data_IF_803664456598
#
_entry.id   IF_803664456598
#
_cell.length_a   1.000
_cell.length_b   1.000
_cell.length_c   1.000
_cell.angle_alpha   90.00
_cell.angle_beta   90.00
_cell.angle_gamma   90.00
#
_symmetry.space_group_name_H-M   'P 1'
#
loop_
_entity.id
_entity.type
_entity.pdbx_description
1 polymer ?
#
# COMPACT_ATOMS: atom_id res chain seq x y z
N UNK A 1 26.64 10.93 4.12
CA UNK A 1 26.63 11.99 3.37
C UNK A 1 25.20 12.60 4.47
N UNK A 2 25.12 14.02 4.77
CA UNK A 2 24.46 14.66 6.52
C UNK A 2 23.10 14.95 5.84
N UNK A 3 22.61 14.39 6.92
CA UNK A 3 20.71 14.52 6.80
C UNK A 3 20.00 16.09 5.88
N UNK A 4 20.83 16.83 6.14
CA UNK A 4 20.81 18.56 6.05
C UNK A 4 20.73 18.57 4.44
N UNK A 5 21.43 18.14 3.75
CA UNK A 5 21.09 17.48 2.00
C UNK A 5 19.94 16.84 1.30
N UNK A 6 19.15 16.24 2.18
CA UNK A 6 17.73 15.48 1.53
C UNK A 6 16.48 16.56 1.95
N UNK A 7 16.44 17.37 2.69
CA UNK A 7 15.74 18.26 3.40
C UNK A 7 15.68 19.37 2.35
N UNK A 8 17.25 19.89 1.99
CA UNK A 8 17.25 20.99 0.65
C UNK A 8 17.08 20.97 -0.42
N UNK A 9 16.90 19.36 -0.67
CA UNK A 9 16.55 19.42 -1.82
C UNK A 9 15.10 19.28 -2.55
N UNK A 10 14.54 18.54 -1.59
CA UNK A 10 13.26 18.00 -1.37
C UNK A 10 12.26 19.97 -1.67
N UNK A 11 13.00 21.18 -0.88
CA UNK A 11 12.39 22.18 -0.95
C UNK A 11 12.94 22.84 -2.32
N UNK A 12 14.47 22.46 -2.59
CA UNK A 12 14.23 23.02 -4.12
C UNK A 12 13.41 22.13 -5.22
N UNK A 13 12.89 21.36 -5.01
CA UNK A 13 12.53 20.57 -6.53
C UNK A 13 10.65 21.44 -6.15
N UNK A 14 10.44 21.05 -4.90
CA UNK A 14 8.95 22.12 -4.73
C UNK A 14 8.66 23.25 -5.39
N UNK A 15 9.85 24.08 -5.10
CA UNK A 15 9.94 25.67 -5.68
C UNK A 15 9.46 25.37 -7.67
N UNK A 16 9.80 24.24 -8.06
CA UNK A 16 9.41 24.00 -9.83
C UNK A 16 7.83 23.41 -9.66
N UNK A 17 7.54 23.31 -8.65
CA UNK A 17 5.99 22.59 -8.73
C UNK A 17 4.46 23.29 -8.93
N UNK A 18 3.19 23.06 -9.66
CA UNK A 18 2.59 23.36 -9.40
C UNK A 18 1.70 23.43 -8.09
N UNK A 19 1.12 24.66 -7.33
CA UNK A 19 0.67 24.09 -6.16
C UNK A 19 -0.03 22.73 -6.19
N UNK A 20 -1.01 21.79 -6.69
CA UNK A 20 -1.40 21.43 -6.87
C UNK A 20 -0.87 19.55 -6.49
N UNK A 21 0.51 20.06 -7.42
CA UNK A 21 1.48 18.54 -6.61
C UNK A 21 2.37 19.81 -5.72
N UNK A 22 2.33 20.54 -4.89
CA UNK A 22 2.91 20.46 -3.66
C UNK A 22 2.08 20.39 -2.73
N UNK A 23 0.70 20.08 -2.76
CA UNK A 23 -0.42 19.80 -2.29
C UNK A 23 0.10 18.48 -1.80
N UNK A 24 0.15 17.27 -2.95
CA UNK A 24 0.13 15.67 -3.49
C UNK A 24 1.18 15.58 -2.63
N UNK A 25 2.41 16.25 -2.71
CA UNK A 25 3.85 15.64 -1.85
C UNK A 25 3.52 16.32 -0.22
N UNK A 26 2.91 17.29 0.13
CA UNK A 26 2.57 17.76 1.18
C UNK A 26 1.45 16.16 1.81
N UNK A 27 0.77 15.85 1.35
CA UNK A 27 -0.25 15.11 1.71
C UNK A 27 0.43 13.13 1.60
N UNK A 28 1.57 13.45 1.20
CA UNK A 28 2.32 12.18 1.18
C UNK A 28 3.38 11.97 2.22
N UNK A 29 4.00 12.89 2.20
CA UNK A 29 5.05 13.05 3.50
C UNK A 29 4.33 13.08 5.16
N UNK A 30 2.62 13.64 4.47
CA UNK A 30 1.97 13.32 6.38
C UNK A 30 1.59 11.78 6.36
N UNK A 31 1.56 10.59 5.54
CA UNK A 31 0.83 10.12 5.12
C UNK A 31 1.93 8.73 5.51
N UNK A 32 3.22 9.37 5.09
CA UNK A 32 4.57 8.58 5.71
C UNK A 32 5.18 8.82 7.36
N UNK A 33 4.35 10.03 8.17
CA UNK A 33 4.77 10.29 9.82
C UNK A 33 3.57 9.36 10.52
N UNK A 34 1.82 8.96 9.86
CA UNK A 34 1.82 8.55 10.40
C UNK A 34 0.50 7.38 9.58
N UNK A 35 1.59 6.07 9.42
CA UNK A 35 0.81 4.84 9.02
C UNK A 35 -0.52 4.76 9.20
N UNK A 36 -1.35 4.65 7.95
CA UNK A 36 -2.21 4.64 7.53
C UNK A 36 -2.97 3.39 7.57
N UNK A 37 -3.45 2.84 8.71
CA UNK A 37 -3.55 1.24 8.99
C UNK A 37 -4.32 1.23 10.32
N UNK A 38 -5.20 0.23 10.55
CA UNK A 38 -5.55 -0.58 11.52
C UNK A 38 -4.54 -0.45 12.80
N UNK A 39 -4.62 -0.46 13.70
CA UNK A 39 -3.43 -0.92 14.75
C UNK A 39 -3.54 -2.50 14.60
N UNK A 40 -2.44 -3.42 14.59
CA UNK A 40 -2.40 -4.47 13.83
C UNK A 40 -3.34 -5.82 15.72
N UNK A 41 -2.74 -4.78 16.76
CA UNK A 41 -4.00 -5.41 17.73
C UNK A 41 -5.15 -5.96 17.50
N UNK A 42 -6.09 -5.02 16.39
CA UNK A 42 -7.21 -4.75 16.27
C UNK A 42 -7.53 -6.32 15.08
N UNK A 43 -6.75 -6.35 14.47
CA UNK A 43 -6.51 -7.32 13.22
C UNK A 43 -7.08 -9.23 14.28
N UNK A 44 -6.30 -9.38 15.68
CA UNK A 44 -6.78 -10.20 15.80
C UNK A 44 -7.80 -10.71 16.38
N UNK A 45 -8.59 -10.20 15.84
CA UNK A 45 -10.07 -10.68 15.47
C UNK A 45 -10.17 -11.65 14.69
N UNK A 46 -9.24 -11.38 13.86
CA UNK A 46 -9.62 -12.09 12.54
C UNK A 46 -8.38 -13.67 12.70
N UNK A 47 -8.28 -13.88 13.90
CA UNK A 47 -6.94 -14.88 14.19
C UNK A 47 -8.24 -16.06 14.59
N UNK A 48 -7.91 -17.00 13.35
CA UNK A 48 -8.73 -18.41 13.74
C UNK A 48 -10.27 -18.10 13.33
N UNK A 49 -10.83 -17.35 12.43
CA UNK A 49 -12.19 -17.04 12.00
C UNK A 49 -12.07 -18.00 10.94
N UNK A 50 -11.66 -18.38 10.31
CA UNK A 50 -11.28 -19.43 8.89
C UNK A 50 -11.94 -20.38 9.53
N UNK A 51 -13.27 -21.32 8.88
CA UNK A 51 -13.29 -22.08 9.06
C UNK A 51 -12.47 -23.22 7.89
N UNK A 52 -12.99 -24.97 7.95
CA UNK A 52 -12.24 -25.41 7.41
C UNK A 52 -13.14 -25.29 5.61
N UNK A 53 -14.04 -25.25 5.94
CA UNK A 53 -15.64 -24.86 4.38
C UNK A 53 -14.51 -23.27 4.08
N UNK A 54 -14.54 -22.39 4.22
CA UNK A 54 -13.84 -20.79 4.52
C UNK A 54 -12.55 -21.09 3.20
N UNK A 55 -11.62 -22.20 3.65
CA UNK A 55 -10.22 -22.77 2.94
C UNK A 55 -10.38 -23.40 1.93
N UNK A 56 -11.34 -24.12 1.78
CA UNK A 56 -11.69 -24.71 0.46
C UNK A 56 -12.26 -23.94 -0.32
N UNK A 57 -12.92 -22.97 -0.10
CA UNK A 57 -13.58 -22.56 -1.12
C UNK A 57 -12.46 -21.00 -1.75
N UNK A 58 -11.65 -20.66 -0.61
CA UNK A 58 -10.59 -19.71 -0.95
C UNK A 58 -9.84 -20.33 -1.86
N UNK A 59 -9.49 -21.58 -2.13
CA UNK A 59 -8.27 -22.39 -2.75
C UNK A 59 -9.43 -22.82 -4.00
N UNK A 60 -10.35 -23.09 -4.02
CA UNK A 60 -11.01 -23.19 -5.46
C UNK A 60 -11.32 -21.97 -5.95
N UNK A 61 -11.65 -20.81 -5.72
CA UNK A 61 -11.43 -19.36 -6.16
C UNK A 61 -9.66 -19.25 -7.13
N UNK A 62 -8.90 -19.24 -6.38
CA UNK A 62 -7.77 -19.02 -7.07
C UNK A 62 -7.59 -19.83 -7.63
N UNK A 63 -8.53 -21.15 -7.77
CA UNK A 63 -7.72 -22.39 -8.63
C UNK A 63 -8.11 -22.02 -10.18
N UNK A 64 -9.63 -21.52 -10.16
CA UNK A 64 -10.58 -21.27 -11.03
C UNK A 64 -9.91 -20.05 -11.52
N UNK A 65 -9.62 -18.64 -10.97
CA UNK A 65 -9.85 -17.33 -11.09
C UNK A 65 -8.22 -16.31 -11.26
N UNK A 66 -7.33 -17.20 -10.66
CA UNK A 66 -5.86 -16.59 -10.63
C UNK A 66 -5.21 -17.48 -11.33
N UNK A 67 -5.24 -18.76 -11.19
CA UNK A 67 -4.04 -19.39 -11.82
C UNK A 67 -4.12 -20.24 -12.75
N UNK A 68 -5.54 -20.01 -13.56
CA UNK A 68 -5.81 -20.02 -15.28
C UNK A 68 -5.25 -19.82 -15.67
N UNK A 69 -3.90 -18.98 -15.96
CA UNK A 69 -3.38 -17.98 -17.03
C UNK A 69 -3.46 -19.04 -18.49
N UNK A 70 -4.19 -18.18 -19.60
CA UNK A 70 -4.57 -18.47 -20.40
C UNK A 70 -3.62 -17.35 -21.38
N UNK A 71 -2.27 -18.79 -21.51
CA UNK A 71 -0.74 -18.20 -22.38
C UNK A 71 -1.23 -17.38 -23.89
N UNK A 72 -2.67 -17.50 -24.37
CA UNK A 72 -2.76 -16.79 -25.87
C UNK A 72 -3.27 -15.15 -25.34
N UNK A 73 -3.80 -14.91 -23.90
CA UNK A 73 -3.94 -13.94 -24.28
C UNK A 73 -2.78 -12.56 -23.95
N UNK A 74 -1.70 -12.78 -23.71
CA UNK A 74 -0.33 -11.61 -23.72
C UNK A 74 0.89 -11.85 -24.93
#
# INVERSE_FOLDING_TARGET
MSHATIKQEIVRQLDHMSPELQIRVLDFAQALVQPKGVHGKQLLRFAGILKDDDVRNITQAIEEGCEQVEISEW
#
